data_IF_870135709165
#
_entry.id   IF_870135709165
#
_cell.length_a   1.000
_cell.length_b   1.000
_cell.length_c   1.000
_cell.angle_alpha   90.00
_cell.angle_beta   90.00
_cell.angle_gamma   90.00
#
_symmetry.space_group_name_H-M   'P 1'
#
loop_
_entity.id
_entity.type
_entity.pdbx_description
1 polymer ?
#
# COMPACT_ATOMS: atom_id res chain seq x y z
N UNK A 1 26.09 -33.85 -13.57
CA UNK A 1 24.74 -34.46 -13.81
C UNK A 1 24.07 -33.67 -14.03
N UNK A 2 23.85 -32.60 -15.69
CA UNK A 2 22.99 -31.50 -15.29
C UNK A 2 21.68 -31.82 -14.81
N UNK A 3 21.22 -31.45 -14.40
CA UNK A 3 19.40 -31.09 -13.87
C UNK A 3 18.94 -30.62 -14.95
N UNK A 4 18.41 -31.24 -15.97
CA UNK A 4 17.67 -30.76 -17.02
C UNK A 4 16.79 -29.59 -16.31
N UNK A 5 16.31 -28.63 -16.42
CA UNK A 5 15.74 -27.20 -16.60
C UNK A 5 14.57 -27.65 -17.28
N UNK A 6 13.38 -28.17 -16.89
CA UNK A 6 12.56 -28.47 -17.56
C UNK A 6 11.86 -27.23 -17.46
N UNK A 7 11.70 -26.89 -19.32
CA UNK A 7 11.07 -25.19 -19.46
C UNK A 7 9.50 -25.56 -19.26
N UNK A 8 9.22 -25.22 -18.17
CA UNK A 8 7.76 -25.17 -17.42
C UNK A 8 6.85 -23.86 -18.52
N UNK A 9 6.21 -24.05 -19.14
CA UNK A 9 5.24 -23.52 -19.65
C UNK A 9 4.66 -22.04 -18.66
N UNK A 10 5.18 -20.99 -18.90
CA UNK A 10 4.72 -19.79 -18.01
C UNK A 10 3.41 -20.20 -17.64
N UNK A 11 2.99 -20.10 -16.66
CA UNK A 11 1.44 -20.12 -15.28
C UNK A 11 0.71 -18.58 -15.67
N UNK A 12 -0.26 -18.35 -16.96
CA UNK A 12 -0.89 -17.16 -17.64
C UNK A 12 -2.42 -17.69 -17.66
N UNK A 13 -2.83 -17.70 -16.05
CA UNK A 13 -4.50 -18.40 -16.34
C UNK A 13 -4.77 -16.85 -17.25
N UNK A 14 -6.61 -17.23 -17.44
CA UNK A 14 -7.60 -15.90 -17.35
C UNK A 14 -7.42 -15.02 -16.12
N UNK A 15 -7.20 -13.82 -16.50
CA UNK A 15 -6.91 -12.86 -15.41
C UNK A 15 -8.19 -12.25 -15.84
N UNK A 16 -8.79 -10.81 -14.48
CA UNK A 16 -8.99 -10.07 -14.29
C UNK A 16 -8.77 -8.58 -13.57
N UNK A 17 -8.48 -7.50 -13.92
CA UNK A 17 -7.49 -6.81 -13.60
C UNK A 17 -9.08 -5.88 -12.91
N UNK A 18 -9.13 -5.91 -11.48
CA UNK A 18 -10.40 -4.84 -11.19
C UNK A 18 -9.79 -3.28 -10.50
N UNK A 19 -10.91 -2.24 -10.94
CA UNK A 19 -10.00 -1.04 -10.37
C UNK A 19 -11.33 -0.31 -9.93
N UNK A 20 -11.36 0.26 -8.90
CA UNK A 20 -12.44 0.72 -7.73
C UNK A 20 -12.16 2.48 -8.35
N UNK A 21 -13.11 3.14 -8.68
CA UNK A 21 -12.42 4.45 -8.65
C UNK A 21 -13.38 4.88 -8.10
N UNK A 22 -13.03 6.48 -7.39
CA UNK A 22 -14.08 7.55 -6.59
C UNK A 22 -12.50 8.85 -6.94
N UNK A 23 -13.50 9.99 -7.91
CA UNK A 23 -12.52 11.16 -8.44
C UNK A 23 -11.63 10.91 -9.66
N UNK A 24 -10.96 11.59 -10.32
CA UNK A 24 -10.33 11.67 -11.38
C UNK A 24 -8.88 12.01 -10.58
N UNK A 25 -8.30 10.74 -10.39
CA UNK A 25 -6.46 11.34 -9.66
C UNK A 25 -5.76 12.34 -10.67
N UNK A 26 -5.09 12.77 -10.65
CA UNK A 26 -3.94 13.15 -11.92
C UNK A 26 -3.32 12.38 -12.55
N UNK A 27 -2.88 11.22 -12.14
CA UNK A 27 -2.49 9.79 -12.69
C UNK A 27 -3.33 9.05 -13.29
N UNK A 28 -4.84 9.36 -13.23
CA UNK A 28 -5.58 8.83 -13.96
C UNK A 28 -5.57 8.08 -15.55
N UNK A 29 -4.98 9.03 -15.87
CA UNK A 29 -4.87 8.25 -17.41
C UNK A 29 -3.98 7.76 -17.52
N UNK A 30 -2.99 8.08 -17.33
CA UNK A 30 -1.32 7.26 -16.92
C UNK A 30 -1.79 5.80 -16.42
N UNK A 31 -2.41 5.55 -15.25
CA UNK A 31 -3.00 4.41 -15.00
C UNK A 31 -3.46 3.82 -15.81
N UNK A 32 -4.74 4.01 -16.64
CA UNK A 32 -5.28 3.33 -17.30
C UNK A 32 -5.08 3.01 -18.79
N UNK A 33 -3.82 3.52 -19.17
CA UNK A 33 -3.37 3.45 -20.39
C UNK A 33 -2.20 2.30 -19.76
N UNK A 34 -1.60 2.57 -18.69
CA UNK A 34 -1.04 1.01 -18.28
C UNK A 34 -1.20 0.05 -17.97
N UNK A 35 -2.75 0.00 -17.62
CA UNK A 35 -3.40 -1.32 -17.08
C UNK A 35 -3.65 -2.22 -18.57
N UNK A 36 -4.17 -0.97 -19.69
CA UNK A 36 -4.17 -1.42 -20.86
C UNK A 36 -3.16 -1.96 -21.74
N UNK A 37 -1.80 -2.07 -21.30
CA UNK A 37 -1.01 -2.38 -22.49
C UNK A 37 -0.50 -3.33 -21.62
N UNK A 38 -0.75 -4.04 -20.96
CA UNK A 38 0.42 -5.26 -20.02
C UNK A 38 0.14 -6.30 -21.05
N UNK A 39 1.58 -6.79 -20.79
CA UNK A 39 2.56 -8.28 -21.37
C UNK A 39 1.89 -9.22 -20.95
N UNK A 40 0.67 -9.44 -21.36
CA UNK A 40 -0.13 -10.63 -20.96
C UNK A 40 -1.07 -11.25 -21.64
N UNK A 41 -1.14 -12.52 -21.88
CA UNK A 41 -1.91 -13.25 -23.03
C UNK A 41 -3.89 -12.91 -23.21
N UNK A 42 -3.92 -13.18 -22.09
CA UNK A 42 -5.86 -13.00 -21.85
C UNK A 42 -6.15 -12.43 -20.67
N UNK A 43 -7.01 -10.78 -20.60
CA UNK A 43 -7.09 -10.64 -19.38
C UNK A 43 -7.95 -9.44 -19.93
N UNK A 44 -8.95 -9.27 -18.48
CA UNK A 44 -9.87 -8.12 -19.06
C UNK A 44 -10.18 -6.85 -18.10
N UNK A 45 -9.95 -5.96 -18.34
CA UNK A 45 -10.30 -4.85 -17.16
C UNK A 45 -11.84 -4.49 -16.88
N UNK A 46 -12.11 -4.61 -15.37
CA UNK A 46 -13.50 -4.06 -14.57
C UNK A 46 -12.87 -2.74 -14.08
N UNK A 47 -13.55 -1.97 -14.16
CA UNK A 47 -13.53 -0.48 -13.37
C UNK A 47 -15.18 -0.07 -13.13
N UNK A 48 -14.98 0.16 -11.61
CA UNK A 48 -16.35 0.24 -10.94
C UNK A 48 -15.86 1.32 -10.48
N UNK A 49 -17.19 2.41 -10.80
CA UNK A 49 -17.13 3.96 -10.25
C UNK A 49 -18.05 4.48 -9.59
N UNK A 50 -17.37 5.05 -8.69
CA UNK A 50 -18.52 5.17 -7.57
C UNK A 50 -20.12 5.96 -7.66
N UNK A 51 -20.13 6.38 -8.69
CA UNK A 51 -21.10 7.65 -9.48
C UNK A 51 -21.60 7.78 -10.39
N UNK A 52 -22.42 7.91 -11.04
CA UNK A 52 -22.39 8.43 -12.29
C UNK A 52 -22.48 9.92 -12.78
N UNK A 53 -22.24 10.70 -11.62
CA UNK A 53 -21.89 12.29 -11.36
C UNK A 53 -20.45 12.12 -11.24
N UNK A 54 -19.51 11.14 -11.30
CA UNK A 54 -18.34 11.18 -10.62
C UNK A 54 -17.39 11.89 -12.03
N UNK A 55 -16.56 12.77 -11.89
CA UNK A 55 -15.67 12.91 -12.95
C UNK A 55 -14.41 12.21 -13.66
N UNK A 56 -14.34 10.81 -12.63
CA UNK A 56 -13.61 9.74 -13.39
C UNK A 56 -14.29 9.00 -14.98
N UNK A 57 -15.33 9.43 -14.60
CA UNK A 57 -16.23 8.88 -16.30
C UNK A 57 -15.54 9.45 -17.39
N UNK A 58 -15.67 10.94 -17.26
CA UNK A 58 -15.11 12.08 -18.46
C UNK A 58 -13.11 11.44 -18.96
N UNK A 59 -12.97 11.13 -17.75
CA UNK A 59 -11.36 10.25 -17.99
C UNK A 59 -11.22 8.79 -18.65
N UNK A 60 -12.17 7.97 -18.28
CA UNK A 60 -12.10 6.46 -18.51
C UNK A 60 -12.71 6.57 -20.16
N UNK A 61 -13.53 7.14 -20.20
CA UNK A 61 -14.03 7.58 -21.62
C UNK A 61 -13.08 7.62 -22.24
N UNK A 62 -12.24 8.78 -22.17
CA UNK A 62 -11.44 10.17 -23.35
C UNK A 62 -10.96 9.02 -23.38
N UNK A 63 -10.01 7.90 -22.66
CA UNK A 63 -8.57 6.84 -22.58
C UNK A 63 -8.95 5.85 -23.48
N UNK A 64 -10.65 5.53 -23.07
CA UNK A 64 -11.31 4.25 -24.02
C UNK A 64 -11.34 4.15 -25.39
N UNK A 65 -11.83 5.68 -25.66
CA UNK A 65 -11.84 6.35 -27.24
C UNK A 65 -10.66 5.86 -27.61
N UNK A 66 -9.53 5.96 -27.24
CA UNK A 66 -8.46 5.43 -27.68
C UNK A 66 -7.74 4.29 -28.59
N UNK A 67 -8.31 3.45 -26.73
CA UNK A 67 -8.37 1.54 -27.25
C UNK A 67 -9.15 0.67 -27.25
N UNK A 68 -9.97 1.01 -28.19
CA UNK A 68 -11.54 0.51 -28.75
C UNK A 68 -11.19 -0.84 -28.42
N UNK A 69 -10.43 -1.89 -28.98
CA UNK A 69 -10.03 -3.36 -29.08
C UNK A 69 -9.64 -3.81 -27.99
N UNK A 70 -9.53 -3.01 -27.08
CA UNK A 70 -9.58 -3.80 -24.99
C UNK A 70 -10.84 -4.00 -24.72
N UNK A 71 -10.29 -5.30 -24.05
CA UNK A 71 -11.24 -5.78 -23.32
C UNK A 71 -11.91 -5.25 -21.89
N UNK A 72 -12.77 -4.19 -21.66
CA UNK A 72 -13.03 -3.28 -20.91
C UNK A 72 -14.24 -3.12 -20.56
N UNK A 73 -14.94 -3.56 -19.04
CA UNK A 73 -16.26 -3.29 -18.44
C UNK A 73 -16.47 -2.08 -17.44
N UNK A 74 -16.86 -1.41 -17.85
CA UNK A 74 -17.33 0.22 -16.71
C UNK A 74 -18.66 -0.20 -16.41
N UNK A 75 -18.39 -0.04 -15.08
CA UNK A 75 -20.26 0.10 -14.39
C UNK A 75 -20.20 1.26 -13.46
N UNK A 76 -21.56 2.03 -13.15
CA UNK A 76 -21.35 2.64 -11.85
C UNK A 76 -21.40 1.79 -11.09
N UNK A 77 -21.30 1.89 -9.53
CA UNK A 77 -21.44 1.24 -7.97
C UNK A 77 -23.25 1.47 -7.77
N UNK A 78 -23.29 0.32 -7.98
CA UNK A 78 -24.78 0.29 -7.86
C UNK A 78 -25.68 0.30 -6.75
N UNK A 79 -24.51 -0.38 -5.81
CA UNK A 79 -25.08 -1.16 -4.24
C UNK A 79 -23.74 -0.45 -3.47
N UNK A 80 -24.24 0.95 -2.85
CA UNK A 80 -23.33 1.26 -1.51
C UNK A 80 -23.70 1.04 -0.17
N UNK A 81 -23.43 -0.18 0.23
CA UNK A 81 -23.49 -0.64 1.41
C UNK A 81 -22.66 0.02 2.31
N UNK A 82 -23.72 -0.04 3.49
CA UNK A 82 -23.50 0.70 5.18
C UNK A 82 -22.36 0.61 5.78
N UNK A 83 -22.24 -0.85 5.26
CA UNK A 83 -21.80 -2.09 6.62
C UNK A 83 -20.08 -2.22 6.00
N UNK A 84 -19.90 -1.75 5.19
CA UNK A 84 -18.43 -1.99 4.72
C UNK A 84 -17.60 -0.82 3.96
N UNK A 85 -16.57 -0.77 4.05
CA UNK A 85 -15.82 0.29 3.23
C UNK A 85 -15.79 -0.05 1.52
N UNK A 86 -16.36 1.96 1.39
CA UNK A 86 -17.19 1.37 -0.31
C UNK A 86 -16.20 1.16 -1.62
N UNK A 87 -14.51 0.79 -1.43
CA UNK A 87 -13.96 -0.03 -2.39
C UNK A 87 -14.46 -1.50 -1.85
N UNK A 88 -15.04 -1.89 -1.14
CA UNK A 88 -15.32 -3.49 -1.00
C UNK A 88 -16.84 -3.47 -1.03
N UNK A 89 -17.13 -2.59 -1.09
CA UNK A 89 -18.54 -2.55 -2.24
C UNK A 89 -18.67 -2.76 -3.71
N UNK A 90 -17.55 -1.76 -4.78
CA UNK A 90 -17.07 -1.69 -5.63
C UNK A 90 -16.29 -3.18 -6.43
N UNK A 91 -15.55 -3.96 -5.18
CA UNK A 91 -14.86 -5.36 -5.47
C UNK A 91 -16.25 -6.45 -5.60
N UNK A 92 -16.81 -6.49 -4.43
CA UNK A 92 -17.96 -7.30 -4.50
C UNK A 92 -19.15 -7.35 -5.47
N UNK A 93 -19.18 -5.63 -5.94
CA UNK A 93 -20.09 -6.12 -7.68
C UNK A 93 -19.31 -6.34 -8.52
N UNK A 94 -17.94 -6.24 -8.82
CA UNK A 94 -16.92 -6.64 -9.97
C UNK A 94 -17.04 -8.22 -9.48
N UNK A 95 -16.61 -8.96 -8.62
CA UNK A 95 -16.12 -10.12 -8.49
C UNK A 95 -17.80 -10.76 -8.63
N UNK A 96 -18.67 -10.30 -8.23
CA UNK A 96 -20.58 -11.05 -8.84
C UNK A 96 -20.79 -10.70 -10.84
N UNK A 97 -19.72 -10.60 -11.44
CA UNK A 97 -19.68 -10.02 -12.51
C UNK A 97 -18.40 -10.77 -13.30
N UNK A 98 -17.77 -11.43 -12.64
CA UNK A 98 -16.69 -12.07 -13.27
C UNK A 98 -17.03 -13.12 -14.36
N UNK A 99 -16.08 -12.97 -15.15
CA UNK A 99 -16.50 -14.31 -16.05
C UNK A 99 -16.04 -15.36 -15.62
N UNK A 100 -16.88 -16.62 -15.65
CA UNK A 100 -16.50 -17.98 -15.65
C UNK A 100 -15.48 -18.45 -16.10
N UNK A 101 -14.76 -18.28 -16.78
CA UNK A 101 -13.27 -18.89 -16.96
C UNK A 101 -12.16 -18.04 -16.14
N UNK A 102 -12.72 -17.10 -15.33
CA UNK A 102 -11.70 -16.19 -14.98
C UNK A 102 -11.17 -16.61 -13.46
N UNK A 103 -9.84 -17.14 -13.67
CA UNK A 103 -8.89 -18.09 -12.52
C UNK A 103 -8.08 -17.09 -11.37
N UNK A 104 -7.99 -15.77 -11.84
CA UNK A 104 -7.09 -14.78 -11.13
C UNK A 104 -7.82 -13.18 -11.22
N UNK A 105 -8.31 -12.63 -9.84
CA UNK A 105 -8.58 -11.54 -9.70
C UNK A 105 -7.46 -10.56 -9.50
N UNK A 106 -7.05 -9.87 -10.49
CA UNK A 106 -5.67 -8.55 -9.90
C UNK A 106 -6.17 -7.37 -9.25
N UNK A 107 -6.42 -7.12 -8.02
CA UNK A 107 -6.72 -5.69 -7.64
C UNK A 107 -5.60 -4.85 -7.87
N UNK A 108 -5.93 -2.87 -8.40
CA UNK A 108 -5.08 -2.13 -8.49
C UNK A 108 -5.92 -0.58 -7.70
N UNK A 109 -5.31 -0.21 -7.36
CA UNK A 109 -5.44 1.63 -6.94
C UNK A 109 -4.85 2.15 -7.76
N UNK A 110 -5.79 3.54 -8.26
CA UNK A 110 -6.04 4.51 -9.35
C UNK A 110 -4.75 5.27 -9.89
N UNK A 111 -3.67 5.49 -8.43
CA UNK A 111 -2.56 5.92 -8.20
C UNK A 111 -1.58 5.12 -8.67
N UNK A 112 -1.72 3.82 -9.43
CA UNK A 112 -0.48 2.69 -9.10
C UNK A 112 -0.29 2.74 -10.90
N UNK A 113 0.96 3.17 -10.75
CA UNK A 113 1.88 3.11 -12.17
C UNK A 113 2.24 1.86 -12.31
N UNK A 114 0.93 1.23 -13.01
CA UNK A 114 1.86 -0.46 -13.16
C UNK A 114 3.08 -0.75 -14.84
N UNK A 115 3.80 -1.22 -14.45
CA UNK A 115 4.97 -1.75 -16.04
C UNK A 115 4.20 -2.58 -16.60
N UNK A 116 4.70 -2.89 -17.85
CA UNK A 116 3.94 -3.82 -19.21
C UNK A 116 3.90 -5.22 -18.44
N UNK A 117 4.65 -5.63 -17.78
CA UNK A 117 5.14 -6.74 -17.27
C UNK A 117 4.51 -6.93 -15.68
N UNK A 118 3.59 -6.02 -15.30
CA UNK A 118 3.15 -6.12 -13.99
C UNK A 118 2.39 -7.36 -13.70
N UNK A 119 1.27 -7.45 -14.51
CA UNK A 119 0.22 -8.62 -13.90
C UNK A 119 1.12 -9.85 -13.91
N UNK A 120 1.70 -10.07 -15.48
CA UNK A 120 2.90 -11.44 -15.26
C UNK A 120 3.34 -12.07 -13.76
N UNK A 121 4.06 -10.86 -13.30
CA UNK A 121 5.29 -10.79 -12.11
C UNK A 121 3.78 -11.09 -11.01
N UNK A 122 3.26 -10.63 -10.97
CA UNK A 122 2.06 -10.71 -9.92
C UNK A 122 1.14 -12.02 -10.39
N UNK A 123 0.93 -12.37 -11.29
CA UNK A 123 0.38 -13.69 -11.23
C UNK A 123 1.19 -14.73 -11.17
N UNK A 124 2.29 -15.04 -12.12
CA UNK A 124 3.24 -15.63 -12.04
C UNK A 124 3.75 -16.75 -10.79
N UNK A 125 3.99 -16.20 -9.52
CA UNK A 125 3.90 -17.34 -8.45
C UNK A 125 2.60 -17.86 -7.95
N UNK A 126 1.50 -17.39 -8.15
CA UNK A 126 0.48 -18.71 -8.15
C UNK A 126 0.27 -19.95 -8.71
N UNK A 127 1.39 -19.98 -9.76
CA UNK A 127 1.51 -21.22 -10.02
C UNK A 127 1.77 -22.26 -8.68
N UNK A 128 2.48 -22.06 -8.00
CA UNK A 128 2.58 -22.47 -6.75
C UNK A 128 1.20 -22.71 -5.65
N UNK A 129 0.56 -24.26 -5.57
CA UNK A 129 -0.59 -24.39 -5.15
C UNK A 129 -0.74 -23.57 -3.78
N UNK A 130 0.50 -23.84 -2.75
CA UNK A 130 0.56 -23.43 -1.73
C UNK A 130 0.45 -21.39 -1.47
N UNK A 131 0.61 -21.15 -2.47
CA UNK A 131 0.21 -19.61 -2.63
C UNK A 131 -1.27 -19.11 -3.19
N UNK A 132 -2.44 -18.52 -2.45
CA UNK A 132 -3.63 -17.99 -2.34
C UNK A 132 -3.65 -16.77 -3.00
N UNK A 133 -2.85 -15.72 -2.58
CA UNK A 133 -2.66 -14.65 -2.83
C UNK A 133 -1.36 -13.70 -2.97
N UNK A 134 -0.92 -13.29 -4.00
CA UNK A 134 0.67 -11.97 -4.44
C UNK A 134 0.39 -10.73 -4.21
N UNK A 135 1.41 -10.44 -3.70
CA UNK A 135 1.65 -8.96 -3.48
C UNK A 135 2.22 -7.85 -3.60
N UNK A 136 2.26 -6.65 -4.60
CA UNK A 136 3.75 -5.86 -4.47
C UNK A 136 3.67 -4.92 -3.31
N UNK A 137 4.24 -3.78 -3.58
CA UNK A 137 4.25 -2.74 -2.81
C UNK A 137 4.47 -1.16 -3.40
N UNK A 138 4.23 -0.10 -2.71
CA UNK A 138 4.34 1.32 -2.82
C UNK A 138 6.09 1.00 -2.43
N UNK A 139 6.88 2.36 -3.68
CA UNK A 139 8.04 2.94 -2.87
C UNK A 139 7.85 4.29 -3.34
N UNK A 140 7.61 5.27 -2.09
CA UNK A 140 7.52 6.79 -2.35
C UNK A 140 8.94 7.50 -2.71
N UNK A 141 8.72 8.11 -3.35
CA UNK A 141 9.72 8.92 -3.06
C UNK A 141 9.99 10.53 -3.16
N UNK A 142 10.38 10.90 -2.06
CA UNK A 142 10.21 12.08 -1.39
C UNK A 142 11.00 13.31 -2.40
N UNK A 143 10.09 14.70 -2.10
CA UNK A 143 10.67 15.95 -2.70
C UNK A 143 11.14 16.19 -1.70
N UNK A 144 12.26 16.75 -1.79
CA UNK A 144 13.18 17.48 -0.66
C UNK A 144 12.65 18.74 0.24
N UNK A 145 11.57 19.08 -0.61
CA UNK A 145 10.57 20.62 0.37
C UNK A 145 9.98 19.95 1.34
N UNK A 146 9.26 19.00 1.37
CA UNK A 146 8.06 18.34 2.57
C UNK A 146 8.37 17.54 3.45
N UNK A 147 8.65 17.48 4.72
CA UNK A 147 9.08 16.93 5.58
C UNK A 147 8.00 15.65 5.80
N UNK A 148 6.93 15.72 5.45
CA UNK A 148 5.66 14.66 5.65
C UNK A 148 6.25 14.01 4.41
N UNK A 149 6.79 14.57 3.07
CA UNK A 149 7.01 13.54 2.29
C UNK A 149 8.74 12.47 2.55
N UNK A 150 9.48 13.33 3.53
CA UNK A 150 10.89 12.55 3.64
C UNK A 150 10.12 11.34 4.97
N UNK A 151 9.57 11.75 5.73
CA UNK A 151 9.11 11.09 6.96
C UNK A 151 8.64 9.78 6.21
N UNK A 152 7.19 9.72 5.15
CA UNK A 152 6.65 9.19 4.37
C UNK A 152 8.14 7.85 3.42
N UNK A 153 8.70 8.20 3.42
CA UNK A 153 9.74 7.35 2.68
C UNK A 153 10.45 6.77 3.83
N UNK A 154 10.78 7.32 4.72
CA UNK A 154 11.33 6.72 6.11
C UNK A 154 10.07 5.47 6.61
N UNK A 155 9.08 5.99 6.94
CA UNK A 155 8.19 4.82 7.30
C UNK A 155 7.63 3.84 6.56
N UNK A 156 7.75 3.99 5.27
CA UNK A 156 7.68 3.27 3.51
C UNK A 156 8.29 2.24 3.67
N UNK A 157 9.83 2.66 4.08
CA UNK A 157 11.15 1.84 4.25
C UNK A 157 10.59 0.79 5.28
N UNK A 158 10.38 0.78 6.57
CA UNK A 158 10.02 -0.03 7.91
C UNK A 158 9.03 -0.88 7.16
N UNK A 159 7.73 -0.12 6.38
CA UNK A 159 6.39 -0.47 6.30
C UNK A 159 6.47 -2.36 4.99
N UNK A 160 7.53 -1.99 4.13
CA UNK A 160 7.95 -2.59 3.21
C UNK A 160 8.41 -4.04 4.34
N UNK A 161 9.61 -3.73 4.40
CA UNK A 161 10.17 -5.02 5.49
C UNK A 161 9.14 -5.76 6.39
N UNK A 162 8.74 -5.09 7.15
CA UNK A 162 7.15 -5.61 8.01
C UNK A 162 6.13 -6.10 7.22
N UNK A 163 5.76 -5.79 5.76
CA UNK A 163 5.13 -6.50 4.77
C UNK A 163 5.10 -7.63 4.38
N UNK A 164 6.33 -7.40 4.10
CA UNK A 164 7.28 -8.81 3.48
C UNK A 164 7.26 -9.96 4.95
N UNK A 165 8.04 -9.90 6.04
CA UNK A 165 8.06 -10.67 7.11
C UNK A 165 6.55 -11.06 7.52
N UNK A 166 5.99 -10.28 7.67
CA UNK A 166 4.27 -10.40 8.16
C UNK A 166 3.21 -11.15 6.80
N UNK A 167 3.84 -11.08 5.99
CA UNK A 167 2.51 -11.36 4.63
C UNK A 167 1.68 -10.51 4.74
N UNK A 168 1.29 -9.34 5.32
CA UNK A 168 0.49 -8.07 4.58
C UNK A 168 0.35 -7.79 3.31
N UNK A 169 -0.70 -7.75 2.76
CA UNK A 169 -1.10 -7.84 1.28
C UNK A 169 -1.32 -6.18 1.39
N UNK A 170 -1.29 -5.58 0.13
CA UNK A 170 -1.91 -4.21 -0.25
C UNK A 170 -2.79 -4.32 -1.40
N UNK A 171 -3.93 -4.21 -1.52
CA UNK A 171 -4.47 -4.02 -2.32
C UNK A 171 -4.54 -2.75 -3.70
N UNK A 172 -3.47 -2.40 -3.80
CA UNK A 172 -2.77 -1.40 -4.89
C UNK A 172 -2.23 -2.20 -5.73
N UNK A 173 -1.80 -3.46 -5.83
CA UNK A 173 -1.01 -4.70 -6.09
C UNK A 173 -1.48 -5.96 -5.93
N UNK A 174 -2.67 -6.08 -5.85
CA UNK A 174 -2.66 -7.68 -5.33
C UNK A 174 -3.66 -8.71 -5.95
N UNK A 175 -2.80 -9.81 -6.43
CA UNK A 175 -3.14 -10.77 -6.71
C UNK A 175 -3.78 -11.93 -6.04
N UNK A 176 -5.42 -12.75 -6.62
CA UNK A 176 -5.65 -13.53 -5.36
C UNK A 176 -6.47 -14.65 -6.71
N UNK A 177 -6.45 -15.89 -6.51
CA UNK A 177 -6.99 -16.92 -7.09
C UNK A 177 -8.31 -17.06 -6.48
N UNK A 178 -9.20 -16.89 -7.99
CA UNK A 178 -10.72 -16.97 -7.39
C UNK A 178 -11.74 -18.06 -6.66
N UNK A 179 -10.89 -19.03 -6.51
CA UNK A 179 -11.29 -20.30 -5.62
C UNK A 179 -11.72 -20.36 -4.20
N UNK A 180 -10.43 -19.13 -4.03
CA UNK A 180 -10.49 -18.13 -2.47
C UNK A 180 -11.69 -17.19 -2.19
N UNK A 181 -12.81 -16.97 -3.47
CA UNK A 181 -13.87 -15.91 -2.59
C UNK A 181 -14.41 -16.98 -2.32
N UNK A 182 -14.97 -18.12 -2.51
CA UNK A 182 -15.81 -18.87 -2.76
C UNK A 182 -15.54 -19.80 -1.18
N UNK A 183 -14.32 -20.43 -1.07
CA UNK A 183 -13.27 -21.20 -0.08
C UNK A 183 -13.26 -20.76 1.23
N UNK A 184 -13.19 -19.28 1.61
CA UNK A 184 -13.03 -18.67 2.58
C UNK A 184 -14.34 -17.51 3.03
N UNK A 185 -15.26 -17.51 2.42
CA UNK A 185 -16.38 -16.40 2.04
C UNK A 185 -16.10 -15.35 1.95
N UNK A 186 -14.76 -15.03 1.12
CA UNK A 186 -14.30 -13.69 1.23
C UNK A 186 -15.61 -12.22 0.88
N UNK A 187 -16.07 -12.68 -0.22
CA UNK A 187 -17.17 -11.45 -0.51
C UNK A 187 -17.70 -11.44 0.94
N UNK A 188 -18.06 -12.11 2.02
CA UNK A 188 -18.90 -11.96 3.00
C UNK A 188 -18.50 -10.75 4.24
N UNK A 189 -16.72 -11.22 4.20
CA UNK A 189 -16.15 -10.65 5.18
C UNK A 189 -16.25 -9.26 4.72
N UNK A 190 -15.94 -9.13 3.37
CA UNK A 190 -16.03 -7.86 2.48
C UNK A 190 -17.20 -6.99 2.85
N UNK A 191 -18.24 -7.78 3.03
CA UNK A 191 -19.42 -6.90 2.93
C UNK A 191 -19.44 -6.38 4.57
N UNK A 192 -18.57 -6.53 5.27
CA UNK A 192 -18.45 -6.31 6.96
C UNK A 192 -17.19 -5.25 6.50
N UNK A 193 -16.18 -5.38 5.83
CA UNK A 193 -14.83 -4.79 6.31
C UNK A 193 -14.38 -3.65 6.11
N UNK A 194 -13.57 -2.73 6.44
CA UNK A 194 -13.16 -1.47 6.19
C UNK A 194 -12.68 -1.37 4.86
N UNK A 195 -11.68 -2.38 4.70
CA UNK A 195 -10.70 -2.87 4.02
C UNK A 195 -10.29 -3.91 3.11
N UNK A 196 -10.00 -4.34 1.87
CA UNK A 196 -10.53 -5.56 1.27
C UNK A 196 -9.37 -6.39 1.58
N UNK A 197 -8.40 -6.19 1.80
CA UNK A 197 -6.72 -6.47 1.63
C UNK A 197 -6.23 -7.22 2.53
N UNK A 198 -5.88 -6.54 4.06
CA UNK A 198 -5.39 -6.68 5.02
C UNK A 198 -5.77 -8.06 5.51
N UNK A 199 -7.44 -8.35 5.83
CA UNK A 199 -7.77 -9.64 5.94
C UNK A 199 -7.50 -10.76 5.49
N UNK A 200 -7.04 -10.52 4.05
CA UNK A 200 -6.95 -11.75 3.30
C UNK A 200 -6.11 -12.72 4.31
N UNK A 201 -4.98 -11.93 4.84
CA UNK A 201 -4.29 -12.87 5.41
C UNK A 201 -4.93 -14.12 5.98
N UNK A 202 -5.71 -13.68 7.02
CA UNK A 202 -6.43 -14.55 7.76
C UNK A 202 -7.00 -15.64 7.30
N UNK A 203 -7.83 -15.04 6.17
CA UNK A 203 -8.70 -15.78 4.87
C UNK A 203 -7.93 -17.08 4.72
N UNK A 204 -6.45 -17.25 3.95
CA UNK A 204 -6.17 -17.79 3.15
C UNK A 204 -5.29 -18.79 3.98
N UNK A 205 -4.88 -18.27 5.27
CA UNK A 205 -4.04 -19.04 6.30
C UNK A 205 -4.76 -20.14 6.71
N UNK A 206 -6.20 -19.67 7.07
CA UNK A 206 -7.48 -20.81 7.62
C UNK A 206 -7.65 -22.26 6.26
N UNK A 207 -6.81 -21.88 4.98
CA UNK A 207 -7.06 -22.79 4.17
C UNK A 207 -5.75 -23.04 3.80
N UNK A 208 -4.75 -22.99 4.65
CA UNK A 208 -3.45 -23.58 4.40
C UNK A 208 -2.64 -22.83 3.26
N UNK A 209 -3.18 -21.68 2.59
CA UNK A 209 -2.41 -21.16 1.99
C UNK A 209 -1.62 -19.77 2.25
N UNK A 210 -1.04 -19.29 1.09
CA UNK A 210 -0.02 -18.01 1.71
C UNK A 210 -0.12 -17.14 0.70
N UNK A 211 -0.06 -15.66 1.49
CA UNK A 211 0.25 -14.49 0.53
C UNK A 211 1.94 -14.87 0.60
N UNK A 212 2.19 -14.25 -1.17
CA UNK A 212 3.36 -13.98 -1.37
C UNK A 212 3.78 -12.68 -1.96
N UNK A 213 4.93 -12.27 -0.96
CA UNK A 213 5.33 -10.63 -1.67
C UNK A 213 6.39 -10.88 -2.57
N UNK A 214 5.76 -10.03 -3.74
CA UNK A 214 6.94 -9.86 -4.88
C UNK A 214 7.85 -8.78 -5.14
N UNK A 215 8.98 -9.20 -4.60
CA UNK A 215 9.69 -7.88 -4.44
C UNK A 215 9.86 -6.57 -5.62
N UNK A 216 10.24 -7.39 -7.30
CA UNK A 216 9.96 -6.86 -8.56
C UNK A 216 9.22 -5.95 -8.82
N UNK A 217 7.96 -6.09 -7.69
CA UNK A 217 6.34 -5.34 -7.69
C UNK A 217 6.48 -4.01 -6.83
N UNK A 218 7.61 -3.94 -6.49
CA UNK A 218 7.55 -2.38 -6.01
C UNK A 218 7.15 -1.19 -6.99
N UNK A 219 6.29 -0.51 -6.66
CA UNK A 219 6.06 0.55 -7.41
C UNK A 219 6.11 1.95 -7.17
N UNK A 220 7.19 2.69 -8.09
CA UNK A 220 7.15 4.02 -7.61
C UNK A 220 6.05 5.04 -7.27
N UNK A 221 6.00 5.43 -6.13
CA UNK A 221 5.14 6.81 -6.27
C UNK A 221 5.92 8.07 -5.85
N UNK A 222 5.00 8.80 -6.37
CA UNK A 222 5.80 10.41 -6.48
C UNK A 222 5.41 11.20 -5.88
N UNK A 223 4.20 10.54 -5.67
CA UNK A 223 3.18 11.85 -4.37
C UNK A 223 3.89 12.81 -3.34
N UNK A 224 3.40 13.57 -3.22
CA UNK A 224 3.87 14.57 -2.27
C UNK A 224 3.19 14.90 -0.85
N UNK A 225 3.32 14.42 0.32
CA UNK A 225 2.56 15.19 1.58
C UNK A 225 3.08 15.94 2.71
N UNK A 226 2.65 16.93 3.22
CA UNK A 226 2.89 17.25 4.72
C UNK A 226 2.75 16.30 5.58
N UNK A 227 3.36 16.68 6.72
CA UNK A 227 2.99 15.73 8.20
C UNK A 227 1.97 15.60 8.29
N UNK A 228 0.95 16.47 8.53
CA UNK A 228 -0.24 15.97 9.19
C UNK A 228 -1.40 15.13 7.84
N UNK A 229 -0.99 15.23 6.76
CA UNK A 229 -1.81 14.24 5.34
C UNK A 229 -0.66 13.06 5.85
N UNK A 230 0.39 13.03 6.20
CA UNK A 230 1.03 11.84 6.42
C UNK A 230 0.47 11.13 7.60
N UNK A 231 0.37 11.64 8.99
CA UNK A 231 -0.42 11.01 9.85
C UNK A 231 -1.68 10.31 9.81
N UNK A 232 -2.39 11.33 9.30
CA UNK A 232 -3.89 10.58 9.04
C UNK A 232 -3.81 9.64 7.79
N UNK A 233 -2.64 9.52 6.74
CA UNK A 233 -2.89 8.36 6.41
C UNK A 233 -2.05 7.38 7.05
N UNK A 234 -1.25 7.73 8.10
CA UNK A 234 -0.69 6.01 8.53
C UNK A 234 -1.29 5.42 9.46
N UNK A 235 -2.20 6.87 10.29
CA UNK A 235 -3.24 6.45 10.99
C UNK A 235 -4.30 4.73 10.20
N UNK A 236 -4.53 5.57 9.00
CA UNK A 236 -5.23 4.55 8.29
C UNK A 236 -4.72 3.30 7.75
N UNK A 237 -3.57 3.03 7.86
CA UNK A 237 -2.73 1.97 7.01
C UNK A 237 -3.08 1.08 8.72
N UNK A 238 -2.51 1.53 9.81
CA UNK A 238 -2.44 1.11 11.25
C UNK A 238 -3.76 0.48 11.54
N UNK A 239 -4.24 1.72 11.34
CA UNK A 239 -6.19 1.12 11.56
C UNK A 239 -6.34 -0.45 11.07
N UNK A 240 -6.05 -0.49 9.82
CA UNK A 240 -6.70 -2.05 9.04
C UNK A 240 -6.03 -2.38 9.64
N UNK A 241 -4.59 -2.73 9.58
CA UNK A 241 -3.51 -3.86 10.47
C UNK A 241 -4.46 -4.08 11.97
N UNK A 242 -4.85 -3.28 12.76
CA UNK A 242 -5.13 -3.08 13.86
C UNK A 242 -6.26 -3.97 14.20
N UNK A 243 -7.60 -3.90 12.68
CA UNK A 243 -8.63 -4.47 12.63
C UNK A 243 -8.26 -5.67 12.14
N UNK A 244 -7.69 -6.19 11.10
CA UNK A 244 -7.59 -7.28 10.75
C UNK A 244 -6.28 -8.41 10.52
N UNK A 245 -5.32 -7.83 10.88
CA UNK A 245 -3.93 -8.50 11.02
C UNK A 245 -3.45 -9.05 12.68
N UNK A 246 -2.65 -10.05 12.81
CA UNK A 246 -2.12 -10.34 13.49
C UNK A 246 -1.11 -9.85 13.99
N UNK A 247 -0.46 -9.19 13.18
CA UNK A 247 0.59 -8.51 13.60
C UNK A 247 0.67 -7.11 14.06
N UNK A 248 -0.61 -6.26 14.76
CA UNK A 248 -0.94 -5.14 15.27
C UNK A 248 0.13 -5.27 16.85
N UNK A 249 0.16 -6.19 17.33
CA UNK A 249 1.15 -6.39 18.37
C UNK A 249 2.34 -6.00 18.63
N UNK A 250 2.97 -6.22 17.59
CA UNK A 250 4.29 -6.50 16.89
C UNK A 250 4.44 -5.02 16.05
N UNK A 251 3.41 -4.10 15.75
CA UNK A 251 3.29 -2.54 14.78
C UNK A 251 3.90 -1.71 16.15
N UNK A 252 2.86 -2.29 17.05
CA UNK A 252 2.78 -1.52 18.86
C UNK A 252 4.12 -1.32 19.41
N UNK A 253 4.46 -3.14 19.73
CA UNK A 253 5.73 -3.03 20.04
C UNK A 253 7.16 -2.09 19.53
N UNK A 254 7.18 -2.37 18.06
CA UNK A 254 8.05 -1.42 17.09
C UNK A 254 8.23 -0.19 17.46
N UNK A 255 6.79 0.71 17.38
CA UNK A 255 6.59 2.06 17.76
C UNK A 255 6.85 2.51 18.89
N UNK A 256 6.81 1.72 19.84
CA UNK A 256 6.76 1.73 21.28
C UNK A 256 8.56 1.83 21.59
N UNK A 257 9.06 0.78 21.37
CA UNK A 257 10.46 0.41 21.95
C UNK A 257 11.51 1.33 20.52
N UNK A 258 11.50 1.91 19.22
CA UNK A 258 11.82 3.06 18.30
C UNK A 258 11.78 4.11 19.02
N UNK A 259 10.64 4.38 20.17
CA UNK A 259 10.52 6.24 20.76
C UNK A 259 11.54 5.89 21.52
N UNK A 260 10.65 5.74 22.65
CA UNK A 260 11.79 4.82 24.49
C UNK A 260 12.83 4.76 24.64
N UNK A 261 13.80 3.64 23.53
CA UNK A 261 15.13 3.29 23.64
C UNK A 261 15.80 4.35 23.00
N UNK A 262 15.57 5.55 22.55
CA UNK A 262 16.39 6.70 22.76
C UNK A 262 16.40 7.77 23.64
N UNK A 263 14.95 8.00 23.98
CA UNK A 263 14.42 8.90 25.07
C UNK A 263 15.24 8.21 26.40
N UNK A 264 15.41 7.10 26.66
CA UNK A 264 15.84 6.61 27.72
C UNK A 264 17.66 6.30 27.55
N UNK A 265 18.02 6.26 26.36
CA UNK A 265 19.41 6.58 26.42
C UNK A 265 19.71 8.00 25.99
N UNK A 266 19.18 8.58 25.80
CA UNK A 266 19.22 10.43 25.97
C UNK A 266 19.15 10.82 27.55
N UNK A 267 18.06 10.26 28.47
CA UNK A 267 18.26 10.57 30.01
C UNK A 267 19.22 10.01 30.13
N UNK A 268 19.82 8.98 30.23
CA UNK A 268 20.57 8.79 30.19
C UNK A 268 22.29 9.02 30.28
N UNK A 269 22.27 9.25 29.35
CA UNK A 269 23.25 10.75 28.84
C UNK A 269 23.38 11.67 29.45
N UNK A 270 22.45 12.68 29.60
CA UNK A 270 22.34 13.55 30.33
C UNK A 270 22.46 13.27 31.91
N UNK A 271 21.81 12.37 32.53
CA UNK A 271 22.13 12.09 34.12
C UNK A 271 23.97 12.38 34.55
N UNK A 272 24.40 10.84 33.39
CA UNK A 272 25.91 11.08 33.44
C UNK A 272 27.14 11.95 32.95
N UNK A 273 26.50 12.79 32.47
CA UNK A 273 26.76 14.20 32.02
C UNK A 273 26.55 15.21 33.44
N UNK A 274 25.78 15.62 33.63
CA UNK A 274 25.48 15.78 34.96
C UNK A 274 26.13 15.49 36.69
N UNK A 275 26.51 14.21 36.10
CA UNK A 275 27.30 13.27 37.23
C UNK A 275 28.85 13.22 37.10
N UNK A 276 28.76 13.60 35.77
CA UNK A 276 30.71 13.80 35.65
C UNK A 276 31.12 12.42 35.55
N UNK A 277 30.17 11.22 34.79
CA UNK A 277 30.54 10.06 34.44
C UNK A 277 30.71 10.04 32.70
N UNK A 278 31.73 10.04 32.42
CA UNK A 278 32.25 10.47 31.13
C UNK A 278 32.01 9.27 30.33
N UNK A 279 32.33 8.25 30.99
CA UNK A 279 32.47 6.76 30.33
C UNK A 279 30.97 5.90 29.95
N UNK A 280 30.29 6.40 30.76
CA UNK A 280 28.69 6.17 30.22
C UNK A 280 28.34 6.89 29.77
N UNK A 281 28.21 8.43 29.97
CA UNK A 281 27.70 9.50 28.73
C UNK A 281 28.40 9.19 27.35
N UNK A 282 29.81 8.91 27.36
CA UNK A 282 30.35 8.27 25.80
C UNK A 282 29.71 6.98 25.52
N UNK A 283 29.61 5.91 26.26
CA UNK A 283 28.87 4.53 26.12
C UNK A 283 27.00 4.78 25.83
N UNK A 284 26.22 5.73 26.20
CA UNK A 284 25.09 6.17 25.72
C UNK A 284 24.83 6.98 24.49
N UNK A 285 25.77 8.10 24.31
CA UNK A 285 26.17 9.27 23.16
C UNK A 285 26.49 7.73 22.04
N UNK A 286 27.29 6.85 21.95
CA UNK A 286 27.72 5.87 21.37
C UNK A 286 26.80 4.45 21.00
N UNK A 287 25.65 4.36 21.62
CA UNK A 287 24.98 3.67 21.47
C UNK A 287 23.48 4.70 20.74
N UNK A 288 23.23 5.54 21.26
CA UNK A 288 22.00 6.50 20.13
C UNK A 288 22.83 6.87 18.56
N UNK A 289 24.07 6.89 18.05
CA UNK A 289 24.53 7.03 17.37
C UNK A 289 24.61 5.69 16.18
N UNK A 290 24.76 4.75 16.77
CA UNK A 290 24.83 3.56 16.28
C UNK A 290 23.39 2.96 15.79
N UNK A 291 22.78 3.46 16.73
CA UNK A 291 20.86 3.27 16.45
C UNK A 291 20.68 4.05 14.72
N UNK A 292 21.09 4.88 15.23
CA UNK A 292 20.65 6.11 13.95
C UNK A 292 21.87 5.47 12.57
N UNK A 293 22.61 5.08 12.72
CA UNK A 293 23.73 4.67 11.66
C UNK A 293 23.09 3.34 10.82
N UNK A 294 23.14 2.69 12.20
CA UNK A 294 22.62 1.16 11.55
C UNK A 294 20.89 1.15 10.55
N UNK A 295 20.27 2.05 11.27
CA UNK A 295 18.98 2.71 10.34
C UNK A 295 18.73 3.71 9.31
N UNK A 296 20.11 3.93 9.34
CA UNK A 296 20.61 5.05 7.57
C UNK A 296 20.67 3.72 6.93
N UNK A 297 21.97 2.66 7.65
CA UNK A 297 22.30 1.90 6.22
C UNK A 297 21.58 1.02 5.90
N UNK A 298 20.42 0.90 6.50
CA UNK A 298 19.20 -0.26 6.19
C UNK A 298 18.41 0.31 5.38
N UNK A 299 18.31 2.09 5.19
CA UNK A 299 17.10 2.38 4.30
C UNK A 299 18.46 2.42 3.22
N UNK A 300 19.49 3.11 2.94
CA UNK A 300 20.32 3.01 1.95
C UNK A 300 20.49 1.56 1.33
N UNK A 301 20.66 0.29 2.14
CA UNK A 301 20.67 -1.26 1.53
C UNK A 301 19.22 -1.27 0.63
N UNK A 302 18.32 -0.86 0.95
CA UNK A 302 16.82 -0.82 0.66
C UNK A 302 16.56 -0.45 -0.21
N UNK A 303 16.58 1.00 -0.53
CA UNK A 303 17.14 1.90 -1.78
C UNK A 303 17.42 1.52 -2.93
N UNK A 304 18.96 0.83 -2.79
CA UNK A 304 20.10 0.18 -3.48
C UNK A 304 19.33 -1.21 -4.29
N UNK A 305 18.08 -1.50 -3.71
CA UNK A 305 17.67 -3.07 -4.23
C UNK A 305 16.45 -2.26 -4.76
N UNK A 306 15.81 -1.59 -4.79
CA UNK A 306 14.55 -0.73 -5.24
C UNK A 306 15.46 0.05 -6.77
N UNK A 307 16.11 0.35 -6.36
CA UNK A 307 17.07 0.94 -7.36
C UNK A 307 17.41 0.23 -9.13
N UNK A 308 17.56 -1.66 -7.98
CA UNK A 308 18.16 -1.95 -9.07
C UNK A 308 16.80 -2.83 -9.97
N UNK A 309 15.69 -3.05 -9.09
CA UNK A 309 14.29 -2.81 -9.42
C UNK A 309 14.10 -1.87 -10.65
N UNK A 310 14.14 -0.40 -10.33
CA UNK A 310 13.55 0.18 -11.37
C UNK A 310 14.63 0.40 -12.33
N UNK A 311 15.74 0.34 -12.46
CA UNK A 311 16.60 -0.07 -13.58
C UNK A 311 17.09 -1.34 -14.30
N UNK A 312 16.27 -2.54 -13.73
CA UNK A 312 15.84 -3.78 -14.46
C UNK A 312 14.48 -3.03 -15.63
N UNK A 313 13.88 -2.14 -14.66
CA UNK A 313 12.45 -2.18 -15.87
C UNK A 313 12.35 -0.71 -17.06
N UNK A 314 13.89 -0.48 -17.17
CA UNK A 314 14.08 0.95 -17.53
C UNK A 314 13.48 2.19 -17.27
N UNK A 315 12.60 2.30 -15.84
CA UNK A 315 12.23 3.49 -15.25
C UNK A 315 12.73 4.85 -15.32
N UNK A 316 12.54 5.60 -14.97
CA UNK A 316 13.66 6.90 -14.67
C UNK A 316 13.81 6.55 -13.12
N UNK A 317 15.10 6.72 -12.85
CA UNK A 317 15.87 6.62 -11.11
C UNK A 317 15.52 7.59 -10.55
N UNK A 318 14.87 7.61 -9.60
CA UNK A 318 14.96 9.03 -8.21
C UNK A 318 16.60 9.17 -8.67
N UNK A 319 16.87 10.45 -8.33
CA UNK A 319 18.19 11.11 -7.57
C UNK A 319 18.18 11.73 -6.50
N UNK A 320 18.73 11.39 -5.58
CA UNK A 320 19.07 11.87 -4.23
C UNK A 320 20.39 12.53 -4.21
N UNK A 321 20.18 14.40 -4.21
CA UNK A 321 20.65 15.11 -3.61
C UNK A 321 21.27 14.61 -2.11
N UNK A 322 23.13 15.35 -1.92
CA UNK A 322 23.21 15.35 -0.11
C UNK A 322 23.01 16.27 0.38
N UNK A 323 21.85 17.31 0.16
CA UNK A 323 21.22 17.51 1.28
C UNK A 323 20.08 16.86 1.32
N UNK A 324 19.25 16.22 0.25
CA UNK A 324 18.23 15.53 0.39
C UNK A 324 18.69 14.04 1.96
N UNK A 325 20.11 13.57 1.49
CA UNK A 325 20.68 12.60 2.14
C UNK A 325 20.47 13.07 4.33
N UNK A 326 21.19 14.28 3.69
CA UNK A 326 21.45 14.66 5.37
C UNK A 326 20.05 15.14 5.87
N UNK A 327 19.00 15.42 5.30
CA UNK A 327 17.19 15.60 5.59
C UNK A 327 16.79 14.85 6.14
N UNK A 328 17.11 13.50 5.24
CA UNK A 328 16.62 12.21 5.00
C UNK A 328 17.18 11.46 6.79
N UNK A 329 18.61 11.77 7.01
CA UNK A 329 19.05 11.60 8.46
C UNK A 329 18.19 12.18 9.62
N UNK A 330 18.14 13.28 9.53
CA UNK A 330 17.82 14.46 10.38
C UNK A 330 16.04 14.06 10.58
N UNK A 331 15.36 13.24 9.55
CA UNK A 331 13.93 12.68 9.29
C UNK A 331 13.76 11.87 10.42
N UNK A 332 14.95 10.67 10.63
CA UNK A 332 14.97 9.25 11.18
C UNK A 332 14.08 9.54 12.72
N UNK A 333 14.58 10.58 13.52
CA UNK A 333 13.47 10.98 14.91
C UNK A 333 12.51 10.89 14.39
N UNK A 334 12.16 12.01 13.75
CA UNK A 334 10.97 12.48 13.14
C UNK A 334 9.75 11.72 12.79
N UNK A 335 10.41 10.27 12.02
CA UNK A 335 9.74 9.78 11.59
C UNK A 335 8.73 8.40 12.92
N UNK A 336 10.38 8.24 13.41
CA UNK A 336 9.83 7.30 14.50
C UNK A 336 8.92 8.05 15.61
N UNK A 337 8.89 9.37 15.85
CA UNK A 337 7.71 10.23 16.20
C UNK A 337 6.39 10.05 15.63
N UNK A 338 6.07 10.36 15.25
CA UNK A 338 5.53 10.71 13.97
C UNK A 338 4.80 9.01 13.42
N UNK A 339 5.41 7.90 13.67
CA UNK A 339 4.83 6.53 13.38
C UNK A 339 4.10 5.97 14.79
N UNK A 340 4.63 6.59 16.12
CA UNK A 340 4.21 6.20 17.39
C UNK A 340 3.01 6.96 17.50
N UNK A 341 3.06 8.38 17.24
CA UNK A 341 1.78 9.07 16.92
C UNK A 341 0.73 8.28 16.59
N UNK A 342 1.14 7.79 15.31
CA UNK A 342 -0.13 7.74 14.30
C UNK A 342 -0.44 6.21 15.29
N UNK A 343 0.46 5.05 15.32
CA UNK A 343 0.00 4.23 15.91
C UNK A 343 -1.13 4.28 17.05
N UNK A 344 -0.23 5.03 17.99
CA UNK A 344 -1.31 5.62 19.45
C UNK A 344 -2.92 6.57 18.69
N UNK A 345 -2.89 6.88 17.87
CA UNK A 345 -4.10 7.36 17.54
C UNK A 345 -5.35 6.42 16.49
N UNK A 346 -4.31 5.48 15.77
CA UNK A 346 -4.59 4.33 15.16
C UNK A 346 -5.43 3.56 16.11
N UNK A 347 -5.03 3.26 17.88
CA UNK A 347 -5.32 2.34 18.53
C UNK A 347 -6.16 2.59 18.82
N UNK A 348 -6.35 3.82 19.38
CA UNK A 348 -8.18 4.40 20.04
C UNK A 348 -8.85 4.71 18.88
N UNK A 349 -8.57 4.65 17.43
CA UNK A 349 -9.81 5.18 16.17
C UNK A 349 -11.12 4.82 16.32
N UNK A 350 -12.07 5.23 16.26
CA UNK A 350 -13.28 4.40 16.13
C UNK A 350 -14.23 5.09 14.99
N UNK A 351 -13.65 6.55 14.67
CA UNK A 351 -14.09 7.08 13.28
C UNK A 351 -13.13 7.26 12.15
N UNK A 352 -13.16 7.17 11.39
CA UNK A 352 -12.62 7.70 9.59
C UNK A 352 -13.17 8.54 8.82
N UNK A 353 -12.12 9.43 8.45
CA UNK A 353 -12.33 10.06 7.00
C UNK A 353 -11.60 9.26 5.73
N UNK A 354 -12.35 9.04 4.94
CA UNK A 354 -11.52 8.60 3.66
C UNK A 354 -12.32 9.02 2.71
N UNK A 355 -11.48 9.91 1.58
CA UNK A 355 -11.92 10.57 0.76
C UNK A 355 -13.26 11.13 0.49
N UNK A 356 -13.27 11.44 1.74
CA UNK A 356 -15.26 12.40 2.06
C UNK A 356 -16.41 11.85 2.38
N UNK A 357 -15.82 10.26 2.73
CA UNK A 357 -16.66 9.30 3.54
C UNK A 357 -16.37 9.15 5.07
N UNK A 358 -16.90 9.37 6.09
CA UNK A 358 -17.35 9.11 7.37
C UNK A 358 -17.64 7.52 7.59
N UNK A 359 -16.59 7.15 7.97
CA UNK A 359 -16.91 5.79 8.83
C UNK A 359 -16.64 5.54 10.29
N UNK A 360 -18.09 5.14 11.05
CA UNK A 360 -17.68 4.58 12.16
C UNK A 360 -17.41 3.31 12.46
N UNK A 361 -16.50 2.84 13.59
CA UNK A 361 -15.87 1.21 13.53
C UNK A 361 -16.35 1.26 15.02
N UNK A 362 -17.15 0.22 15.13
CA UNK A 362 -17.64 -0.50 16.42
C UNK A 362 -16.88 -1.45 16.83
N UNK A 363 -16.49 -2.46 15.52
CA UNK A 363 -15.52 -3.74 15.85
C UNK A 363 -14.91 -4.20 14.80
N UNK A 364 -13.79 -5.10 14.32
CA UNK A 364 -13.36 -5.42 12.55
C UNK A 364 -14.65 -5.73 11.79
N UNK A 365 -15.69 -6.17 12.47
CA UNK A 365 -16.87 -6.24 11.95
C UNK A 365 -18.51 -5.71 11.51
N UNK A 366 -18.27 -4.90 12.54
CA UNK A 366 -19.19 -3.55 12.82
C UNK A 366 -18.73 -2.23 12.34
N UNK A 367 -18.78 -2.04 11.18
CA UNK A 367 -18.42 -0.49 10.21
C UNK A 367 -19.28 -0.09 9.49
N UNK A 368 -19.45 1.22 9.91
CA UNK A 368 -20.52 1.90 9.43
C UNK A 368 -20.25 2.95 8.65
N UNK A 369 -20.84 2.78 7.71
CA UNK A 369 -20.94 4.31 6.49
C UNK A 369 -21.79 5.25 7.46
N UNK A 370 -21.19 6.23 8.16
CA UNK A 370 -22.02 7.20 8.76
C UNK A 370 -22.59 8.72 7.60
N UNK A 371 -21.44 8.95 6.98
CA UNK A 371 -21.47 10.27 6.18
C UNK A 371 -21.00 10.13 4.69
N UNK A 372 -21.77 10.28 3.72
CA UNK A 372 -21.21 10.10 2.35
C UNK A 372 -21.24 11.28 1.80
N UNK A 373 -20.02 11.95 0.96
CA UNK A 373 -19.96 12.75 0.27
C UNK A 373 -19.73 12.73 -1.30
N UNK A 374 -20.03 13.44 -2.13
CA UNK A 374 -19.66 13.45 -3.64
C UNK A 374 -18.05 13.99 -3.48
N UNK A 375 -17.44 12.66 -4.28
CA UNK A 375 -16.02 13.54 -4.51
C UNK A 375 -16.09 15.11 -4.70
N UNK A 376 -14.96 15.71 -4.26
CA UNK A 376 -14.96 17.00 -4.43
C UNK A 376 -13.96 16.80 -4.90
N UNK A 377 -12.86 17.44 -6.32
CA UNK A 377 -11.51 17.97 -6.40
C UNK A 377 -11.16 18.93 -5.67
N UNK A 378 -10.07 18.58 -4.62
CA UNK A 378 -9.54 20.11 -3.75
C UNK A 378 -8.96 21.12 -4.55
N UNK A 379 -8.82 22.28 -4.51
CA UNK A 379 -8.40 23.11 -5.45
C UNK A 379 -7.13 22.89 -6.04
N UNK A 380 -6.54 22.87 -6.83
CA UNK A 380 -5.31 22.73 -7.18
C UNK A 380 -4.54 23.94 -6.98
N UNK A 381 -3.46 23.43 -5.95
CA UNK A 381 -2.97 24.80 -5.55
C UNK A 381 -1.82 24.53 -6.13
N UNK A 382 -1.87 25.99 -7.19
CA UNK A 382 -0.71 26.12 -8.21
C UNK A 382 0.80 25.89 -8.15
N UNK A 383 1.33 24.60 -8.81
CA UNK A 383 2.41 24.50 -8.57
C UNK A 383 2.76 23.20 -7.79
N UNK A 384 1.99 22.46 -6.96
CA UNK A 384 2.79 20.91 -6.35
C UNK A 384 1.75 20.25 -7.12
N UNK A 385 2.58 19.09 -7.41
CA UNK A 385 1.67 17.46 -7.79
C UNK A 385 1.42 16.87 -5.86
N UNK A 386 0.95 17.75 -5.25
CA UNK A 386 0.64 17.04 -4.25
C UNK A 386 -0.65 16.82 -4.02
N UNK A 387 -0.74 15.80 -3.76
CA UNK A 387 -1.93 14.52 -3.43
C UNK A 387 -2.41 14.90 -1.86
N UNK A 388 -3.68 15.00 -1.53
CA UNK A 388 -4.14 15.19 -0.29
C UNK A 388 -4.57 13.87 0.09
N UNK A 389 -3.97 13.38 0.35
CA UNK A 389 -4.38 11.77 0.85
C UNK A 389 -5.40 12.17 2.34
#
# INVERSE_FOLDING_TARGET
>A
MSEASSSLLPYLPEATIILSLRGADPFLPECLEALLHQNYPSYQVHIVIDSREDEAWDVVAQTLRRYPTKKVKVSPLRTKRQTCGLKCSALIQAIAELDIDCEVVALVDADTMTHPNWLRELVSPLRDPAIGATTGNRWYIPDQRLWGSLVRYLGNVASVVHMDMHCIPWGGSLAIKTQYFDDTNLLEHWSQALAEDVLLYNALKAQGAKVKFVPSLIIVNREQCNLWSYLRWMKRQLLCVRLYHPSWPIAMIHGTVTVLLPILALGLMLIALFTHQWNSAICASSGLALLWVVQGLLAITLEQGVQKIIKARQEERPRFEAITLLKLWLAIPLAQVAFMIAILWAAVARHIDWRGIDYEINSPWDIRLVKYQPYQPKPKLADTRISVL
#
